data_IF_367046126110
#
_entry.id   IF_367046126110
#
_cell.length_a   1.000
_cell.length_b   1.000
_cell.length_c   1.000
_cell.angle_alpha   90.00
_cell.angle_beta   90.00
_cell.angle_gamma   90.00
#
_symmetry.space_group_name_H-M   'P 1'
#
loop_
_entity.id
_entity.type
_entity.pdbx_description
1 polymer ?
#
# COMPACT_ATOMS: atom_id res chain seq x y z
N UNK A 1 0.81 24.56 91.50
CA UNK A 1 0.34 25.12 90.30
C UNK A 1 0.87 24.73 89.43
N UNK A 2 1.17 23.78 88.79
CA UNK A 2 2.13 22.99 87.60
C UNK A 2 1.46 23.20 86.11
N UNK A 3 2.05 24.13 85.70
CA UNK A 3 1.41 23.81 84.00
C UNK A 3 1.80 22.63 83.09
N UNK A 4 1.87 21.70 82.80
CA UNK A 4 1.90 20.52 81.91
C UNK A 4 1.63 21.17 80.69
N UNK A 5 2.41 21.05 79.93
CA UNK A 5 2.32 21.39 78.29
C UNK A 5 2.72 20.14 77.92
N UNK A 6 1.74 20.00 76.99
CA UNK A 6 1.88 18.77 76.26
C UNK A 6 2.30 19.42 74.59
N UNK A 7 3.45 18.71 74.51
CA UNK A 7 4.12 18.49 73.24
C UNK A 7 3.18 17.51 71.87
N UNK A 8 2.74 17.97 71.11
CA UNK A 8 2.01 17.35 70.14
C UNK A 8 3.50 17.21 68.66
N UNK A 9 3.65 15.56 68.77
CA UNK A 9 4.29 15.13 68.23
C UNK A 9 3.86 14.81 66.51
N UNK A 10 3.62 15.86 65.21
CA UNK A 10 3.40 15.36 63.83
C UNK A 10 4.24 14.21 63.93
N UNK A 11 3.30 13.21 63.19
CA UNK A 11 3.91 11.81 62.82
C UNK A 11 3.65 11.94 61.08
N UNK A 12 4.76 12.22 60.14
CA UNK A 12 4.35 12.73 58.81
C UNK A 12 4.40 11.25 58.01
N UNK A 13 3.33 10.36 58.04
CA UNK A 13 3.02 9.45 57.08
C UNK A 13 3.18 9.88 55.81
N UNK A 14 4.72 9.39 55.58
CA UNK A 14 4.98 9.05 53.78
C UNK A 14 4.07 7.62 53.03
N UNK A 15 3.26 8.26 52.17
CA UNK A 15 2.40 7.54 51.43
C UNK A 15 3.42 7.26 49.98
N UNK A 16 4.39 5.84 50.38
CA UNK A 16 4.99 5.53 48.92
C UNK A 16 3.79 5.19 47.87
N UNK A 17 3.55 5.85 47.03
CA UNK A 17 2.63 5.18 45.93
C UNK A 17 3.76 4.90 45.21
N UNK A 18 3.66 3.29 45.49
CA UNK A 18 4.11 2.32 44.36
C UNK A 18 3.47 2.33 43.01
N UNK A 19 3.86 2.79 42.32
CA UNK A 19 3.33 3.06 40.85
C UNK A 19 3.27 1.74 39.80
N UNK A 20 2.21 0.67 39.94
CA UNK A 20 2.06 -0.11 38.90
C UNK A 20 1.88 0.32 38.22
N UNK A 21 3.32 0.15 36.80
CA UNK A 21 3.47 0.38 35.84
C UNK A 21 2.80 -0.82 35.23
N UNK A 22 1.35 -0.88 34.49
CA UNK A 22 0.54 -1.91 34.15
C UNK A 22 1.09 -1.50 32.79
N UNK A 23 1.59 -2.98 32.53
CA UNK A 23 2.70 -2.45 30.54
C UNK A 23 1.38 -3.19 29.97
N UNK A 24 0.68 -2.20 29.62
CA UNK A 24 -0.97 -2.13 28.59
C UNK A 24 0.33 -2.21 27.29
N UNK A 25 0.02 -3.02 26.55
CA UNK A 25 0.51 -2.27 25.22
C UNK A 25 -0.63 -2.15 24.32
N UNK A 26 -0.79 -0.30 24.53
CA UNK A 26 -1.71 0.19 23.95
C UNK A 26 -0.45 0.83 22.92
N UNK A 27 -0.18 -0.08 21.55
CA UNK A 27 0.32 0.53 20.58
C UNK A 27 -0.50 1.43 19.77
N UNK A 28 -0.91 3.05 20.95
CA UNK A 28 -1.66 4.39 20.39
C UNK A 28 -0.14 5.01 20.04
N UNK A 29 0.21 4.92 18.99
CA UNK A 29 1.19 5.58 18.43
C UNK A 29 1.14 7.26 19.26
N UNK A 30 1.67 8.01 19.73
CA UNK A 30 1.84 9.19 20.37
C UNK A 30 1.77 10.21 18.89
N UNK A 31 0.79 11.01 18.70
CA UNK A 31 0.40 11.85 17.94
C UNK A 31 1.91 12.53 17.50
N UNK A 32 1.80 12.91 15.98
CA UNK A 32 2.63 13.40 15.74
C UNK A 32 2.95 15.08 16.43
N UNK A 33 4.04 15.29 16.69
CA UNK A 33 4.25 16.76 17.16
C UNK A 33 4.34 18.18 15.69
N UNK A 34 4.46 19.23 16.18
CA UNK A 34 4.46 20.42 14.83
C UNK A 34 6.27 20.54 15.44
N UNK A 35 6.83 19.73 13.66
CA UNK A 35 7.88 19.83 13.50
C UNK A 35 8.02 18.18 13.76
N UNK A 36 7.80 17.08 13.38
CA UNK A 36 8.34 16.02 13.42
C UNK A 36 7.93 15.47 11.74
N UNK A 37 8.66 14.78 11.21
CA UNK A 37 9.26 14.18 9.81
C UNK A 37 7.92 13.25 9.86
N UNK A 38 7.13 14.04 8.69
CA UNK A 38 6.52 12.42 8.45
C UNK A 38 7.29 11.31 7.23
N UNK A 39 6.96 10.34 7.77
CA UNK A 39 7.40 8.91 6.47
C UNK A 39 6.16 8.64 6.06
N UNK A 40 6.41 8.68 4.62
CA UNK A 40 5.54 8.07 3.39
C UNK A 40 6.04 7.23 2.38
N UNK A 41 5.25 5.89 2.44
CA UNK A 41 5.95 4.98 1.83
C UNK A 41 5.12 5.06 0.47
N UNK A 42 5.91 4.69 -0.07
CA UNK A 42 5.56 4.52 -1.81
C UNK A 42 6.29 3.66 -2.97
N UNK A 43 5.80 3.11 -3.85
CA UNK A 43 6.81 2.48 -5.07
C UNK A 43 6.70 3.51 -6.10
N UNK A 44 6.70 4.21 -5.89
CA UNK A 44 6.70 5.55 -7.70
C UNK A 44 7.18 6.83 -7.23
N UNK A 45 8.23 6.76 -6.27
CA UNK A 45 8.94 7.47 -5.87
C UNK A 45 10.14 8.73 -6.52
N UNK A 46 10.09 8.19 -7.86
CA UNK A 46 10.65 8.90 -9.32
C UNK A 46 9.82 9.39 -9.90
N UNK A 47 8.87 9.76 -9.83
CA UNK A 47 7.28 10.45 -10.37
C UNK A 47 7.84 11.85 -10.09
N UNK A 48 7.69 13.27 -10.95
CA UNK A 48 7.72 14.17 -10.30
C UNK A 48 7.32 14.69 -9.80
N UNK A 49 5.88 14.08 -9.56
CA UNK A 49 4.32 14.44 -8.08
C UNK A 49 5.33 14.72 -6.90
N UNK A 50 6.67 14.02 -7.09
CA UNK A 50 6.59 13.66 -5.78
C UNK A 50 7.72 14.44 -5.05
N UNK A 51 8.47 15.43 -6.10
CA UNK A 51 9.39 16.61 -5.83
C UNK A 51 7.90 17.61 -5.01
N UNK A 52 7.49 17.87 -6.40
CA UNK A 52 6.39 18.85 -6.18
C UNK A 52 5.49 18.95 -4.73
N UNK A 53 5.54 17.09 -4.55
CA UNK A 53 4.54 17.56 -3.29
C UNK A 53 5.24 17.69 -1.83
N UNK A 54 6.79 17.16 -1.98
CA UNK A 54 7.60 17.61 -0.63
C UNK A 54 7.78 18.78 -0.49
N UNK A 55 8.33 19.31 -1.68
CA UNK A 55 8.67 21.15 -1.94
C UNK A 55 7.14 21.63 -1.14
N UNK A 56 6.00 21.66 -1.77
CA UNK A 56 4.62 22.28 -1.36
C UNK A 56 4.24 21.59 0.57
N UNK A 57 4.76 20.52 0.86
CA UNK A 57 4.90 20.53 2.33
C UNK A 57 5.76 20.84 2.89
N UNK A 58 6.96 21.45 2.53
CA UNK A 58 8.03 22.28 3.40
C UNK A 58 7.40 23.77 3.09
N UNK A 59 6.83 24.48 1.99
CA UNK A 59 6.59 25.45 2.20
C UNK A 59 5.54 25.77 3.52
N UNK A 60 4.63 24.83 3.53
CA UNK A 60 3.79 24.46 4.30
C UNK A 60 4.28 24.07 5.79
N UNK A 61 5.69 24.43 6.28
CA UNK A 61 6.60 23.55 7.52
C UNK A 61 5.83 22.41 7.81
N UNK A 62 5.79 21.78 7.05
CA UNK A 62 6.00 19.89 7.09
C UNK A 62 7.03 19.45 6.57
N UNK A 63 7.61 18.33 7.41
CA UNK A 63 8.79 17.89 7.02
C UNK A 63 8.37 16.58 6.33
N UNK A 64 8.36 16.27 5.36
CA UNK A 64 8.03 14.96 4.38
C UNK A 64 9.19 14.25 4.07
N UNK A 65 9.86 12.63 4.51
CA UNK A 65 9.98 11.97 4.14
C UNK A 65 9.85 11.03 3.02
N UNK A 66 9.74 10.50 2.05
CA UNK A 66 9.59 9.68 1.32
C UNK A 66 10.08 8.57 0.66
N UNK A 67 9.37 7.21 1.28
CA UNK A 67 10.47 6.01 1.75
C UNK A 67 9.86 5.26 0.41
N UNK A 68 10.90 4.96 -0.57
CA UNK A 68 10.81 3.82 -1.51
C UNK A 68 10.57 2.28 -1.69
N UNK A 69 9.99 1.89 -1.86
CA UNK A 69 9.93 0.20 -1.94
C UNK A 69 9.69 -0.10 -3.47
N UNK A 70 10.55 -1.04 -3.45
CA UNK A 70 10.59 -1.72 -5.00
C UNK A 70 9.37 -2.54 -5.03
N UNK A 71 8.85 -3.20 -4.29
CA UNK A 71 7.74 -3.91 -4.29
C UNK A 71 6.31 -3.74 -3.50
N UNK A 72 5.03 -4.02 -4.04
CA UNK A 72 3.83 -3.67 -3.00
C UNK A 72 3.54 -4.43 -1.44
N UNK A 73 3.74 -5.48 -1.06
CA UNK A 73 3.45 -6.18 -0.25
C UNK A 73 4.16 -5.54 1.40
N UNK A 74 5.83 -4.37 1.54
CA UNK A 74 6.01 -4.67 2.12
C UNK A 74 5.83 -3.25 2.89
N UNK A 75 5.33 -2.18 1.99
CA UNK A 75 4.53 -1.00 1.96
C UNK A 75 3.59 -0.69 3.11
N UNK A 76 2.24 -1.31 3.44
CA UNK A 76 1.32 -2.03 4.57
C UNK A 76 2.11 -2.74 5.11
N UNK A 77 2.73 -3.46 5.13
CA UNK A 77 3.23 -4.02 6.96
C UNK A 77 4.63 -2.90 7.54
N UNK A 78 5.11 -2.22 6.50
CA UNK A 78 6.12 -0.55 7.57
C UNK A 78 5.10 -0.05 7.89
N UNK A 79 4.06 0.20 7.48
CA UNK A 79 3.02 1.13 8.28
C UNK A 79 2.24 0.25 9.26
N UNK A 80 2.07 -0.88 9.21
CA UNK A 80 1.30 -1.92 9.98
C UNK A 80 2.51 -1.49 11.75
N UNK A 81 3.84 -2.04 11.11
CA UNK A 81 4.71 -1.83 12.15
C UNK A 81 5.67 -0.65 12.89
N UNK A 82 4.89 0.28 12.32
CA UNK A 82 4.97 1.77 12.47
C UNK A 82 6.51 2.46 12.03
N UNK A 83 6.81 1.71 10.89
CA UNK A 83 8.23 2.35 9.97
C UNK A 83 7.77 3.04 9.10
N UNK A 84 6.30 3.17 8.68
CA UNK A 84 6.31 4.45 8.32
C UNK A 84 5.09 5.28 9.18
N UNK A 85 4.55 6.64 8.87
CA UNK A 85 3.28 7.43 9.46
C UNK A 85 1.61 6.90 8.25
N UNK A 86 2.31 7.09 6.99
CA UNK A 86 1.77 7.07 5.89
C UNK A 86 1.78 6.44 4.60
N UNK A 87 0.99 6.34 3.99
CA UNK A 87 1.36 5.21 2.42
C UNK A 87 0.22 5.97 1.42
N UNK A 88 1.63 5.99 0.38
CA UNK A 88 0.29 6.60 -1.16
C UNK A 88 1.06 5.59 -2.22
N UNK A 89 0.36 4.89 -2.41
CA UNK A 89 0.43 3.69 -3.26
C UNK A 89 -0.56 3.00 -4.08
N UNK A 90 -1.92 3.04 -3.45
CA UNK A 90 -2.53 1.90 -2.95
C UNK A 90 -4.24 1.92 -3.78
N UNK A 91 -4.72 1.28 -4.30
CA UNK A 91 -6.20 1.17 -4.50
C UNK A 91 -7.23 0.69 -3.18
N UNK A 92 -8.11 1.37 -3.04
CA UNK A 92 -9.06 0.81 -1.36
C UNK A 92 -9.23 -0.60 -1.39
N UNK A 93 -9.48 -1.42 -2.80
CA UNK A 93 -9.35 -2.98 -2.76
C UNK A 93 -8.52 -3.91 -2.34
N UNK A 94 -7.24 -2.89 -2.74
CA UNK A 94 -5.64 -3.33 -2.42
C UNK A 94 -5.72 -3.63 -0.92
N UNK A 95 -5.94 -2.49 -0.09
CA UNK A 95 -6.03 -2.25 1.61
C UNK A 95 -6.89 -3.30 2.03
N UNK A 96 -8.00 -3.22 1.65
CA UNK A 96 -9.15 -4.70 1.84
C UNK A 96 -8.21 -5.68 1.96
N UNK A 97 -7.71 -5.93 0.72
CA UNK A 97 -6.96 -7.56 0.89
C UNK A 97 -6.18 -7.66 1.75
N UNK A 98 -5.31 -6.61 1.75
CA UNK A 98 -4.27 -6.29 2.86
C UNK A 98 -4.82 -6.64 4.54
N UNK A 99 -5.88 -5.76 4.34
CA UNK A 99 -6.27 -5.74 6.00
C UNK A 99 -6.87 -7.37 6.53
N UNK A 100 -7.79 -8.05 5.31
CA UNK A 100 -8.61 -9.00 5.82
C UNK A 100 -7.14 -10.29 5.91
N UNK A 101 -5.73 -10.27 5.38
CA UNK A 101 -4.86 -11.25 4.86
C UNK A 101 -3.84 -11.26 6.26
N UNK A 102 -3.72 -10.38 6.60
CA UNK A 102 -2.51 -9.79 7.65
C UNK A 102 -3.76 -9.37 9.50
N UNK A 103 -4.90 -9.63 9.11
CA UNK A 103 -5.74 -9.16 10.14
C UNK A 103 -5.39 -7.87 10.92
N UNK A 104 -5.32 -6.79 10.25
CA UNK A 104 -4.95 -5.65 9.91
C UNK A 104 -6.32 -4.41 9.75
N UNK A 105 -6.35 -3.24 10.38
CA UNK A 105 -7.57 -2.38 10.47
C UNK A 105 -6.86 -1.15 10.18
N UNK A 106 -5.39 -0.94 8.87
CA UNK A 106 -5.51 0.36 8.40
C UNK A 106 -6.47 0.67 7.05
N UNK A 107 -6.25 2.46 8.01
CA UNK A 107 -7.93 2.93 7.43
C UNK A 107 -6.97 4.55 6.09
N UNK A 108 -8.15 4.46 5.03
CA UNK A 108 -7.73 5.29 3.99
C UNK A 108 -8.41 6.55 4.93
N UNK A 109 -7.35 7.67 4.69
CA UNK A 109 -7.22 8.55 4.99
C UNK A 109 -7.21 10.15 4.39
N UNK A 110 -7.63 9.65 3.09
CA UNK A 110 -7.61 10.60 1.83
C UNK A 110 -7.42 9.71 0.32
N UNK A 111 -7.80 10.42 -0.60
CA UNK A 111 -7.66 10.01 -2.27
C UNK A 111 -7.27 11.02 -2.81
N UNK A 112 -6.23 10.46 -4.08
CA UNK A 112 -5.50 11.48 -4.46
C UNK A 112 -5.90 11.25 -5.75
N UNK A 113 -5.51 10.41 -6.78
CA UNK A 113 -5.55 10.53 -8.50
C UNK A 113 -6.63 8.99 -8.36
N UNK A 114 -7.19 8.43 -9.63
CA UNK A 114 -7.59 7.36 -10.23
C UNK A 114 -6.50 7.10 -11.91
N UNK A 115 -5.92 5.93 -11.10
CA UNK A 115 -4.30 5.83 -12.27
C UNK A 115 -5.40 4.58 -12.92
N UNK A 116 -5.89 4.54 -14.11
CA UNK A 116 -6.72 3.51 -14.48
C UNK A 116 -5.91 2.32 -15.01
N UNK A 117 -6.22 1.05 -14.75
CA UNK A 117 -5.55 -0.31 -15.25
C UNK A 117 -5.12 -0.07 -16.64
N UNK A 118 -4.05 -0.55 -17.53
CA UNK A 118 -4.21 -0.55 -19.24
C UNK A 118 -3.12 -1.91 -19.62
N UNK A 119 -3.55 -2.21 -20.81
CA UNK A 119 -2.55 -3.00 -21.49
C UNK A 119 -1.55 -2.06 -22.23
N UNK A 120 -0.23 -1.97 -22.08
CA UNK A 120 0.83 -1.43 -22.68
C UNK A 120 1.64 -2.42 -23.65
N UNK A 121 1.82 -2.13 -25.22
CA UNK A 121 2.46 -2.66 -26.34
C UNK A 121 3.10 -1.46 -27.32
N UNK A 122 3.96 -2.09 -27.87
CA UNK A 122 4.68 -1.23 -28.91
C UNK A 122 4.96 -1.63 -30.13
N UNK A 123 4.16 -3.02 -30.48
CA UNK A 123 4.79 -4.07 -31.31
C UNK A 123 3.97 -3.56 -32.82
N UNK A 124 2.45 -2.56 -32.46
CA UNK A 124 1.77 -2.56 -33.38
C UNK A 124 0.72 -0.95 -33.13
N UNK A 125 -0.25 -0.93 -33.67
CA UNK A 125 -1.12 0.69 -33.21
C UNK A 125 -2.48 0.21 -32.27
N UNK A 126 -2.73 -1.50 -32.50
CA UNK A 126 -4.28 -2.01 -31.99
C UNK A 126 -3.76 -2.96 -31.21
N UNK A 127 -4.74 -3.74 -30.57
CA UNK A 127 -4.67 -4.97 -29.78
C UNK A 127 -4.95 -6.31 -31.17
N UNK A 128 -5.30 -5.96 -32.14
CA UNK A 128 -5.43 -6.92 -33.45
C UNK A 128 -4.64 -7.47 -34.08
N UNK A 129 -3.44 -6.49 -33.40
CA UNK A 129 -2.33 -6.55 -34.18
C UNK A 129 -1.34 -7.04 -33.38
N UNK A 130 -1.24 -7.84 -32.55
CA UNK A 130 -1.15 -8.81 -31.55
C UNK A 130 -1.10 -10.14 -32.08
N UNK A 131 -0.14 -10.62 -31.93
CA UNK A 131 -0.01 -12.26 -32.44
C UNK A 131 -0.19 -13.07 -31.44
N UNK A 132 -0.87 -14.28 -31.99
CA UNK A 132 -1.43 -15.45 -31.47
C UNK A 132 -0.43 -16.36 -30.81
N UNK A 133 -0.81 -16.68 -29.76
CA UNK A 133 0.82 -17.07 -28.81
C UNK A 133 1.74 -16.40 -27.74
N UNK A 134 1.33 -14.73 -28.32
CA UNK A 134 2.33 -14.10 -27.38
C UNK A 134 1.91 -13.84 -25.98
N UNK A 135 2.96 -13.69 -25.19
CA UNK A 135 3.18 -13.57 -23.74
C UNK A 135 3.13 -12.23 -23.23
N UNK A 136 1.63 -12.37 -22.27
CA UNK A 136 1.17 -11.17 -21.76
C UNK A 136 1.70 -10.82 -20.24
N UNK A 137 2.39 -10.11 -19.55
CA UNK A 137 2.95 -9.38 -18.28
C UNK A 137 1.84 -9.59 -17.99
N UNK A 138 1.07 -9.23 -16.74
CA UNK A 138 0.32 -9.20 -15.94
C UNK A 138 0.48 -9.19 -14.19
N UNK A 139 -0.16 -7.86 -13.39
CA UNK A 139 0.35 -8.33 -11.65
C UNK A 139 -0.01 -9.52 -11.20
N UNK A 140 0.85 -9.91 -10.16
CA UNK A 140 0.57 -11.28 -9.40
C UNK A 140 -0.24 -11.17 -8.45
N UNK A 141 -0.43 -9.82 -7.49
CA UNK A 141 -1.32 -9.89 -6.43
C UNK A 141 -2.60 -9.98 -7.15
N UNK A 142 -3.98 -10.75 -6.25
CA UNK A 142 -5.16 -11.20 -6.70
C UNK A 142 -5.95 -10.13 -7.12
N UNK A 143 -5.84 -8.89 -6.09
CA UNK A 143 -6.41 -7.73 -7.04
C UNK A 143 -6.48 -7.04 -8.41
N UNK A 144 -5.31 -6.81 -8.48
CA UNK A 144 -4.53 -6.26 -9.68
C UNK A 144 -4.84 -7.46 -10.74
N UNK A 145 -4.16 -8.86 -10.44
CA UNK A 145 -4.10 -9.54 -11.34
C UNK A 145 -5.93 -10.09 -11.97
N UNK A 146 -7.03 -9.90 -11.18
CA UNK A 146 -8.11 -9.99 -11.54
C UNK A 146 -8.79 -8.87 -12.74
N UNK A 147 -8.13 -7.54 -12.13
CA UNK A 147 -8.46 -6.20 -12.83
C UNK A 147 -7.55 -6.52 -14.44
N UNK A 148 -6.42 -7.17 -14.35
CA UNK A 148 -5.66 -7.21 -15.62
C UNK A 148 -6.12 -8.43 -16.26
N UNK A 149 -6.51 -9.40 -15.63
CA UNK A 149 -7.37 -10.50 -16.67
C UNK A 149 -9.10 -10.07 -17.53
N UNK A 150 -9.84 -8.92 -16.81
CA UNK A 150 -10.98 -8.52 -17.12
C UNK A 150 -10.41 -7.33 -18.19
N UNK A 151 -9.20 -6.84 -18.58
CA UNK A 151 -8.54 -6.00 -19.32
C UNK A 151 -8.47 -6.52 -20.61
N UNK A 152 -7.99 -8.11 -20.55
CA UNK A 152 -7.62 -8.80 -21.82
C UNK A 152 -8.86 -9.37 -21.88
N UNK A 153 -10.07 -9.99 -21.00
CA UNK A 153 -10.98 -10.62 -21.74
C UNK A 153 -11.68 -9.42 -22.85
N UNK A 154 -11.93 -8.19 -22.37
CA UNK A 154 -12.50 -7.22 -23.23
C UNK A 154 -11.96 -6.66 -23.94
N UNK A 155 -10.50 -6.72 -24.36
CA UNK A 155 -9.58 -6.54 -25.51
C UNK A 155 -10.21 -7.87 -26.52
N UNK A 156 -9.96 -9.22 -25.84
CA UNK A 156 -10.27 -10.15 -27.24
C UNK A 156 -9.51 -11.01 -27.16
N UNK A 157 -8.38 -10.81 -26.01
CA UNK A 157 -6.92 -11.39 -26.14
C UNK A 157 -7.03 -12.75 -25.42
N UNK A 158 -7.95 -12.77 -24.31
CA UNK A 158 -8.11 -14.11 -23.36
C UNK A 158 -9.65 -14.05 -23.21
N UNK A 159 -10.14 -15.24 -23.19
CA UNK A 159 -11.64 -16.09 -22.65
C UNK A 159 -11.70 -16.28 -21.23
N UNK A 160 -12.21 -15.99 -20.23
CA UNK A 160 -12.61 -16.73 -19.15
C UNK A 160 -13.68 -17.86 -19.42
N UNK A 161 -13.49 -18.65 -18.42
CA UNK A 161 -14.21 -19.59 -17.64
C UNK A 161 -15.22 -19.06 -16.26
N UNK A 162 -16.49 -18.85 -16.71
CA UNK A 162 -17.15 -18.07 -15.54
C UNK A 162 -17.43 -16.87 -15.58
N UNK A 163 -18.42 -16.43 -14.07
CA UNK A 163 -18.40 -14.95 -14.03
C UNK A 163 -17.68 -14.31 -12.52
N UNK A 164 -16.34 -15.32 -12.72
CA UNK A 164 -15.50 -14.37 -11.28
C UNK A 164 -15.36 -12.71 -11.43
N UNK A 165 -15.89 -12.06 -10.43
CA UNK A 165 -15.47 -10.33 -9.56
C UNK A 165 -14.33 -10.36 -9.70
N UNK A 166 -13.45 -11.53 -9.07
CA UNK A 166 -12.12 -11.36 -9.47
C UNK A 166 -11.34 -12.93 -9.84
N UNK A 167 -11.34 -12.55 -10.84
CA UNK A 167 -10.70 -13.97 -11.82
C UNK A 167 -9.30 -14.25 -11.48
N UNK A 168 -8.72 -15.41 -11.43
CA UNK A 168 -7.56 -16.22 -11.80
C UNK A 168 -6.75 -16.58 -12.61
N UNK A 169 -5.24 -16.69 -13.04
CA UNK A 169 -5.07 -17.68 -14.23
C UNK A 169 -5.79 -18.82 -14.09
N UNK A 170 -6.61 -19.23 -13.51
CA UNK A 170 -7.00 -20.75 -13.29
C UNK A 170 -8.07 -20.62 -14.19
N UNK A 171 -8.57 -19.51 -14.82
CA UNK A 171 -10.06 -19.49 -14.80
C UNK A 171 -9.94 -18.66 -16.29
N UNK A 172 -8.83 -18.80 -16.97
CA UNK A 172 -8.58 -18.89 -18.05
C UNK A 172 -8.84 -20.42 -19.12
N UNK A 173 -9.70 -19.79 -20.30
CA UNK A 173 -9.63 -20.93 -21.41
C UNK A 173 -8.75 -20.75 -22.09
N UNK A 174 -7.90 -21.49 -21.82
CA UNK A 174 -6.51 -21.65 -22.96
C UNK A 174 -6.99 -21.71 -24.61
N UNK A 175 -8.01 -22.57 -24.71
CA UNK A 175 -8.26 -22.80 -25.67
C UNK A 175 -9.05 -21.98 -26.60
N UNK A 176 -9.67 -21.20 -26.22
CA UNK A 176 -10.70 -19.63 -26.55
C UNK A 176 -9.94 -18.47 -26.37
N UNK A 177 -8.55 -18.68 -25.68
CA UNK A 177 -7.48 -17.21 -25.81
C UNK A 177 -6.24 -17.45 -26.99
N UNK A 178 -6.33 -15.91 -27.15
CA UNK A 178 -4.91 -15.95 -28.20
C UNK A 178 -3.54 -15.66 -27.57
N UNK A 179 -3.49 -15.64 -26.64
CA UNK A 179 -2.75 -15.18 -25.84
C UNK A 179 -2.09 -15.73 -24.65
N UNK A 180 -0.67 -16.26 -24.31
CA UNK A 180 -0.56 -16.46 -23.26
C UNK A 180 -0.16 -15.27 -22.04
N UNK A 181 -0.68 -15.68 -20.61
CA UNK A 181 -0.05 -14.88 -19.30
C UNK A 181 0.73 -15.14 -18.22
N UNK A 182 1.76 -13.98 -18.06
CA UNK A 182 2.60 -14.07 -17.21
C UNK A 182 2.68 -13.51 -15.87
N UNK A 183 2.24 -13.47 -14.69
CA UNK A 183 2.21 -13.12 -13.62
C UNK A 183 3.57 -12.54 -13.02
N UNK A 184 3.69 -11.36 -13.00
CA UNK A 184 4.97 -11.11 -12.16
C UNK A 184 4.29 -9.88 -10.69
N UNK A 185 5.64 -9.62 -10.02
CA UNK A 185 5.31 -8.45 -9.33
C UNK A 185 4.90 -7.24 -9.95
N UNK A 186 3.62 -6.44 -9.07
CA UNK A 186 3.11 -5.62 -9.65
C UNK A 186 3.76 -4.19 -10.06
N UNK A 187 4.91 -4.30 -9.44
CA UNK A 187 5.87 -3.36 -9.41
C UNK A 187 6.98 -3.57 -10.63
N UNK A 188 7.34 -4.67 -11.14
CA UNK A 188 7.80 -4.79 -12.05
C UNK A 188 7.20 -5.00 -13.70
N UNK A 189 6.12 -5.01 -14.08
CA UNK A 189 5.33 -4.86 -15.04
C UNK A 189 5.96 -3.41 -16.02
N UNK A 190 6.35 -2.80 -15.20
CA UNK A 190 7.00 -1.50 -16.18
C UNK A 190 7.78 -2.21 -17.19
N UNK A 191 9.17 -2.59 -16.25
CA UNK A 191 10.31 -3.14 -16.61
C UNK A 191 9.82 -4.61 -17.57
N UNK A 192 8.99 -5.03 -17.30
CA UNK A 192 8.49 -6.16 -18.90
C UNK A 192 8.34 -5.68 -20.24
N UNK A 193 7.54 -4.00 -20.01
CA UNK A 193 6.72 -3.28 -21.02
C UNK A 193 8.47 -2.94 -21.72
N UNK A 194 9.25 -2.50 -20.75
CA UNK A 194 10.54 -1.33 -21.38
C UNK A 194 11.18 -2.71 -21.89
N UNK A 195 11.29 -3.90 -21.79
CA UNK A 195 11.86 -5.36 -22.74
C UNK A 195 10.86 -5.49 -24.14
N UNK A 196 9.80 -4.70 -24.06
CA UNK A 196 9.57 -5.33 -25.84
C UNK A 196 8.25 -5.89 -25.52
N UNK A 197 7.78 -6.58 -24.14
CA UNK A 197 6.99 -7.51 -24.42
C UNK A 197 5.25 -7.06 -23.37
N UNK A 198 4.44 -6.99 -23.93
CA UNK A 198 2.85 -6.50 -24.32
C UNK A 198 2.94 -6.57 -22.48
N UNK A 199 2.29 -5.90 -21.58
CA UNK A 199 2.47 -6.15 -20.38
C UNK A 199 0.94 -4.99 -19.47
N UNK A 200 0.20 -5.79 -18.62
CA UNK A 200 -0.85 -4.43 -18.07
C UNK A 200 -0.47 -4.07 -16.68
N UNK A 201 -0.15 -2.88 -17.04
CA UNK A 201 0.17 -1.64 -15.76
C UNK A 201 -0.96 -1.31 -15.07
N UNK A 202 -0.86 -1.24 -14.15
CA UNK A 202 -1.64 -0.97 -12.47
C UNK A 202 -1.40 0.55 -11.78
N UNK A 203 0.15 0.86 -12.44
CA UNK A 203 0.47 2.39 -11.92
C UNK A 203 0.87 2.95 -13.24
N UNK A 204 0.13 3.77 -14.35
CA UNK A 204 0.95 4.20 -15.47
C UNK A 204 0.90 5.79 -15.02
#
# INVERSE_FOLDING_TARGET
MSLRRYAAGAVALAFAATGLVACGNDDSGEPLAEGDTIRIGTTDREKEAWTVFERLANEEGIDLEVVEFSEYPPVNTALSEGDLDVNLFQHIKYLAQYNVGADEDLVPIGSTEIVPLALFWTGGDSVEDIEDGTEVVIPNDSTNQGRALSVLEKAGLIALNGDSANPSPLDIDEENSRVTVTPVDAAQTTAAYGEGTPAVINNS
#
